data_IF_803009279566
#
_entry.id   IF_803009279566
#
_cell.length_a   1.000
_cell.length_b   1.000
_cell.length_c   1.000
_cell.angle_alpha   90.00
_cell.angle_beta   90.00
_cell.angle_gamma   90.00
#
_symmetry.space_group_name_H-M   'P 1'
#
loop_
_entity.id
_entity.type
_entity.pdbx_description
1 polymer ?
#
# COMPACT_ATOMS: atom_id res chain seq x y z
N UNK A 1 -5.37 20.64 -9.91
CA UNK A 1 -6.59 19.38 -9.48
C UNK A 1 -5.67 18.27 -10.11
N UNK A 2 -5.30 17.39 -9.04
CA UNK A 2 -4.97 16.57 -9.25
C UNK A 2 -5.89 15.09 -9.59
N UNK A 3 -5.83 14.27 -10.79
CA UNK A 3 -6.10 13.21 -11.45
C UNK A 3 -6.19 11.49 -10.18
N UNK A 4 -6.71 10.73 -10.40
CA UNK A 4 -6.16 9.53 -9.99
C UNK A 4 -5.52 8.89 -10.79
N UNK A 5 -4.80 9.45 -12.02
CA UNK A 5 -3.77 8.58 -12.76
C UNK A 5 -2.43 9.31 -12.37
N UNK A 6 -2.49 10.70 -11.62
CA UNK A 6 -1.50 10.90 -10.91
C UNK A 6 -0.77 10.65 -9.35
N UNK A 7 -1.69 9.24 -8.63
CA UNK A 7 -1.57 8.70 -8.04
C UNK A 7 -0.34 7.37 -7.99
N UNK A 8 0.35 7.32 -7.09
CA UNK A 8 1.22 6.10 -7.46
C UNK A 8 0.45 4.29 -7.82
N UNK A 9 0.71 4.00 -8.71
CA UNK A 9 -0.01 2.45 -8.56
C UNK A 9 0.57 1.31 -7.41
N UNK A 10 -0.48 0.71 -6.61
CA UNK A 10 0.02 -0.78 -6.23
C UNK A 10 -0.24 -1.86 -7.11
N UNK A 11 1.24 -1.74 -7.71
CA UNK A 11 1.49 -2.77 -8.73
C UNK A 11 1.59 -4.41 -8.23
N UNK A 12 1.67 -4.35 -7.44
CA UNK A 12 1.45 -6.12 -6.23
C UNK A 12 1.36 -5.87 -4.99
N UNK A 13 0.47 -7.33 -4.59
CA UNK A 13 0.30 -6.90 -3.32
C UNK A 13 0.45 -8.21 -2.82
N UNK A 14 1.83 -8.69 -2.54
CA UNK A 14 1.87 -10.35 -2.02
C UNK A 14 1.83 -10.64 -0.86
N UNK A 15 0.72 -10.15 0.23
CA UNK A 15 0.83 -10.53 1.42
C UNK A 15 -0.34 -11.57 1.44
N UNK A 16 -0.63 -12.57 2.05
CA UNK A 16 -1.29 -13.79 2.28
C UNK A 16 -2.19 -13.56 2.93
N UNK A 17 -3.79 -13.63 2.62
CA UNK A 17 -4.91 -12.83 4.25
C UNK A 17 -5.28 -11.96 3.92
N UNK A 18 -4.63 -10.73 3.27
CA UNK A 18 -5.11 -9.95 2.79
C UNK A 18 -6.29 -9.89 2.17
N UNK A 19 -8.08 -9.24 2.51
CA UNK A 19 -9.39 -9.40 1.55
C UNK A 19 -9.06 -8.53 0.78
N UNK A 20 -8.31 -7.55 0.65
CA UNK A 20 -8.79 -6.88 -1.15
C UNK A 20 -7.63 -7.51 -1.91
N UNK A 21 -6.39 -8.20 -1.36
CA UNK A 21 -5.41 -9.35 -2.46
C UNK A 21 -6.56 -10.09 -3.41
N UNK A 22 -6.70 -10.07 -4.50
CA UNK A 22 -6.71 -10.63 -5.06
C UNK A 22 -5.70 -11.66 -6.23
N UNK A 23 -5.07 -12.22 -6.34
CA UNK A 23 -4.28 -13.47 -7.07
C UNK A 23 -2.87 -12.26 -7.19
N UNK A 24 -2.53 -11.60 -6.06
CA UNK A 24 -1.18 -11.02 -6.30
C UNK A 24 -1.55 -9.29 -6.31
N UNK A 25 -2.67 -8.93 -7.03
CA UNK A 25 -3.32 -7.61 -7.41
C UNK A 25 -4.07 -7.22 -6.10
N UNK A 26 -3.98 -5.84 -5.71
CA UNK A 26 -4.83 -4.85 -4.95
C UNK A 26 -6.10 -4.29 -5.22
N UNK A 27 -6.97 -5.10 -4.59
CA UNK A 27 -8.34 -4.52 -5.23
C UNK A 27 -9.27 -3.79 -4.72
N UNK A 28 -8.40 -2.56 -3.48
CA UNK A 28 -8.55 -1.44 -2.94
C UNK A 28 -8.72 -0.50 -3.63
N UNK A 29 -9.64 0.04 -3.62
CA UNK A 29 -9.79 1.63 -4.32
C UNK A 29 -8.27 2.68 -4.30
N UNK A 30 -7.75 2.74 -3.07
CA UNK A 30 -6.87 3.54 -2.85
C UNK A 30 -6.42 2.93 -1.25
N UNK A 31 -5.09 2.68 -1.04
CA UNK A 31 -4.82 2.22 -0.02
C UNK A 31 -3.72 3.39 0.82
N UNK A 32 -3.61 3.16 1.93
CA UNK A 32 -2.73 3.95 3.10
C UNK A 32 -1.65 3.46 3.78
N UNK A 33 -0.32 4.04 3.64
CA UNK A 33 1.30 3.58 4.19
C UNK A 33 0.92 4.19 5.15
N UNK A 34 1.40 3.72 6.45
CA UNK A 34 1.71 4.32 7.56
C UNK A 34 1.96 3.56 8.60
N UNK A 35 1.90 3.54 9.79
CA UNK A 35 2.78 2.70 11.47
C UNK A 35 3.80 3.61 11.75
N UNK A 36 4.78 2.80 12.42
CA UNK A 36 5.65 3.98 13.62
C UNK A 36 6.99 4.03 12.70
N UNK A 37 8.25 4.54 13.28
CA UNK A 37 9.69 4.63 13.34
C UNK A 37 10.33 3.32 12.91
N UNK A 38 10.57 3.09 11.49
CA UNK A 38 11.13 1.86 10.91
C UNK A 38 10.29 1.05 10.98
N UNK A 39 8.92 0.84 10.42
CA UNK A 39 7.99 0.20 9.79
C UNK A 39 7.03 1.14 8.90
N UNK A 40 6.85 0.48 8.06
CA UNK A 40 5.97 1.35 7.14
C UNK A 40 4.54 0.41 6.53
N UNK A 41 3.76 0.39 7.27
CA UNK A 41 2.64 -1.05 7.09
C UNK A 41 2.19 -0.06 5.89
N UNK A 42 0.91 -1.08 5.00
CA UNK A 42 -0.35 -0.69 4.27
C UNK A 42 -1.41 -0.77 5.67
N UNK A 43 -1.69 0.49 5.75
CA UNK A 43 -2.74 0.53 7.01
C UNK A 43 -4.03 0.07 6.47
N UNK A 44 -4.40 -0.05 5.03
CA UNK A 44 -5.24 -0.56 4.79
C UNK A 44 -5.51 -2.18 4.53
N UNK A 45 -4.61 -2.81 4.97
CA UNK A 45 -4.55 -4.22 5.05
C UNK A 45 -5.52 -4.47 5.94
N UNK A 46 -6.28 -5.88 5.58
CA UNK A 46 -7.59 -6.10 6.14
C UNK A 46 -7.33 -7.60 6.36
N UNK A 47 -7.38 -8.05 7.46
CA UNK A 47 -7.02 -9.57 7.91
C UNK A 47 -8.20 -10.65 7.64
N UNK A 48 -8.45 -10.61 6.61
CA UNK A 48 -9.88 -11.74 6.27
C UNK A 48 -9.84 -12.54 5.16
N UNK A 49 -10.72 -13.60 5.05
CA UNK A 49 -10.58 -14.66 4.34
C UNK A 49 -10.95 -14.13 3.26
N UNK A 50 -12.61 -13.31 3.53
CA UNK A 50 -13.48 -12.68 2.65
C UNK A 50 -12.75 -11.99 1.27
N UNK A 51 -13.30 -12.06 0.48
CA UNK A 51 -12.73 -11.17 -0.70
C UNK A 51 -13.75 -9.57 -0.97
N UNK A 52 -12.74 -8.61 -0.65
CA UNK A 52 -13.68 -7.07 -0.84
C UNK A 52 -12.74 -6.47 -1.78
N UNK A 53 -13.33 -5.16 -2.17
CA UNK A 53 -12.81 -4.11 -2.87
C UNK A 53 -13.86 -4.09 -4.32
N UNK A 54 -12.98 -3.65 -5.27
CA UNK A 54 -13.78 -3.33 -6.82
C UNK A 54 -13.25 -4.81 -7.61
N UNK A 55 -14.48 -4.75 -8.65
CA UNK A 55 -14.10 -6.04 -9.42
C UNK A 55 -12.92 -5.79 -10.66
N UNK A 56 -13.22 -4.29 -10.53
CA UNK A 56 -12.21 -3.64 -11.80
C UNK A 56 -11.30 -2.35 -11.29
N UNK A 57 -10.49 -2.23 -10.91
CA UNK A 57 -10.05 -1.13 -10.07
C UNK A 57 -8.37 -1.04 -10.34
N UNK A 58 -7.34 0.14 -10.65
CA UNK A 58 -6.55 0.26 -10.45
C UNK A 58 -5.87 0.88 -9.37
N UNK A 59 -5.19 -0.02 -7.90
CA UNK A 59 -5.62 0.46 -6.67
C UNK A 59 -4.36 1.44 -6.99
N UNK A 60 -4.32 2.69 -6.02
CA UNK A 60 -3.55 3.91 -6.04
C UNK A 60 -2.95 4.22 -4.41
N UNK A 61 -1.96 4.75 -4.10
CA UNK A 61 -2.00 5.25 -2.50
C UNK A 61 -2.57 6.37 -2.52
N UNK A 62 -3.31 6.22 -1.92
CA UNK A 62 -3.97 7.92 -1.67
C UNK A 62 -3.45 8.17 -0.02
N UNK A 63 -2.33 8.03 0.67
CA UNK A 63 -1.76 8.70 1.37
C UNK A 63 -0.49 8.01 2.11
N UNK A 64 0.30 8.47 2.15
CA UNK A 64 1.10 7.89 2.75
C UNK A 64 1.81 9.33 4.36
N UNK A 65 1.65 8.13 5.15
CA UNK A 65 1.84 9.00 6.52
C UNK A 65 3.18 8.67 7.04
N UNK A 66 3.87 8.15 6.22
CA UNK A 66 5.46 8.08 6.28
C UNK A 66 6.26 9.08 6.16
N UNK A 67 6.04 10.24 7.25
CA UNK A 67 6.77 11.62 7.08
C UNK A 67 8.45 11.21 6.89
N UNK A 68 9.26 10.07 7.26
CA UNK A 68 10.69 10.16 7.01
C UNK A 68 10.74 9.04 5.27
N UNK A 69 9.96 8.61 4.78
CA UNK A 69 9.77 8.33 3.48
C UNK A 69 10.57 8.82 2.44
N UNK A 70 11.49 8.53 1.65
CA UNK A 70 12.06 9.71 0.62
C UNK A 70 11.13 10.04 -0.73
N UNK A 71 9.87 8.80 -0.72
CA UNK A 71 8.66 9.08 -1.66
C UNK A 71 7.71 10.02 -1.26
N UNK A 72 7.55 10.67 0.17
CA UNK A 72 6.81 11.17 0.78
C UNK A 72 6.47 12.29 0.54
N UNK A 73 6.10 13.37 -0.08
CA UNK A 73 5.71 14.40 -0.34
C UNK A 73 4.59 14.94 0.53
N UNK A 74 4.35 15.85 1.75
CA UNK A 74 3.08 16.40 1.61
C UNK A 74 2.11 15.46 2.28
N UNK A 75 2.12 14.01 3.13
CA UNK A 75 1.31 13.32 2.89
C UNK A 75 0.80 12.62 1.74
N UNK A 76 1.52 12.90 0.13
CA UNK A 76 1.84 12.31 -0.72
C UNK A 76 2.17 11.26 -1.41
N UNK A 77 2.35 9.89 -2.05
CA UNK A 77 3.53 9.55 -2.17
C UNK A 77 3.55 10.10 -3.93
N UNK A 78 5.17 9.85 -4.29
CA UNK A 78 5.53 10.09 -5.57
C UNK A 78 6.62 8.96 -5.80
N UNK A 79 6.43 8.00 -5.23
CA UNK A 79 6.66 6.90 -5.74
C UNK A 79 6.01 6.34 -7.23
N UNK A 80 6.73 6.02 -8.36
CA UNK A 80 6.58 5.80 -9.91
C UNK A 80 5.16 4.64 -9.66
N UNK A 81 5.43 3.72 -8.49
CA UNK A 81 4.53 2.47 -8.38
C UNK A 81 5.38 2.00 -7.05
N UNK A 82 3.94 1.30 -5.90
CA UNK A 82 4.79 0.78 -5.06
C UNK A 82 4.13 -1.15 -5.13
N UNK A 83 4.90 -1.30 -4.50
CA UNK A 83 4.61 -3.07 -3.96
C UNK A 83 4.24 -3.49 -2.15
N UNK A 84 3.41 -4.13 -2.31
CA UNK A 84 3.05 -4.12 -1.02
C UNK A 84 3.08 -5.67 -0.51
N UNK A 85 3.59 -6.31 0.55
CA UNK A 85 3.93 -7.72 0.77
C UNK A 85 4.25 -7.84 2.34
N UNK A 86 4.74 -9.37 2.68
CA UNK A 86 4.98 -9.58 4.44
C UNK A 86 6.26 -8.45 4.73
N UNK A 87 5.97 -8.03 5.66
CA UNK A 87 6.91 -6.73 6.39
C UNK A 87 8.02 -7.77 6.89
N UNK A 88 9.49 -7.48 7.29
CA UNK A 88 10.30 -7.56 8.17
C UNK A 88 10.11 -7.77 9.46
N UNK A 89 9.54 -7.08 10.23
CA UNK A 89 8.89 -7.29 11.40
C UNK A 89 7.63 -8.31 11.76
N UNK A 90 6.74 -8.52 10.97
CA UNK A 90 5.90 -9.69 11.22
C UNK A 90 5.30 -10.25 9.83
N UNK A 91 5.88 -11.42 9.41
CA UNK A 91 5.23 -12.05 8.33
C UNK A 91 3.66 -11.91 7.70
N UNK A 92 2.82 -12.02 8.91
CA UNK A 92 1.58 -11.42 8.65
C UNK A 92 1.15 -10.40 8.63
N UNK A 93 1.82 -9.20 8.49
CA UNK A 93 1.43 -7.95 8.42
C UNK A 93 2.21 -7.60 7.00
N UNK A 94 1.18 -6.31 6.08
CA UNK A 94 1.38 -6.30 4.87
C UNK A 94 2.29 -4.86 5.26
N UNK A 95 3.64 -4.93 4.21
CA UNK A 95 4.14 -3.30 4.39
C UNK A 95 4.15 -3.05 3.15
N UNK A 96 4.69 -1.64 2.54
CA UNK A 96 5.23 -1.16 1.79
C UNK A 96 6.99 -1.14 1.39
N UNK A 97 6.74 -2.70 0.49
CA UNK A 97 8.13 -3.04 0.02
C UNK A 97 9.23 -2.09 -0.67
N UNK A 98 8.14 -0.87 -0.94
CA UNK A 98 8.59 0.20 -1.81
C UNK A 98 9.55 1.31 -0.78
N UNK A 99 9.44 1.31 0.28
CA UNK A 99 9.20 2.35 1.81
C UNK A 99 10.60 2.55 1.62
N UNK A 100 11.54 3.53 1.53
CA UNK A 100 12.75 4.06 1.51
C UNK A 100 12.87 4.80 2.62
N UNK A 101 13.49 4.95 4.01
CA UNK A 101 14.28 6.34 4.62
C UNK A 101 14.67 7.50 4.04
N UNK A 102 14.94 8.26 4.40
CA UNK A 102 15.47 9.11 3.74
C UNK A 102 16.84 9.63 4.10
#
# INVERSE_FOLDING_TARGET
MSTLMEMPEVVECSIDGCGYNHDHGCHAGAVTIAGHAGDASCATFIPLTAKGGLDKVIAHVGACQRGECTHNDHLECNAPSIRVGPGPGDPAHADCLTFQER
#
